data_IF_047140789554
#
_entry.id   IF_047140789554
#
_cell.length_a   1.000
_cell.length_b   1.000
_cell.length_c   1.000
_cell.angle_alpha   90.00
_cell.angle_beta   90.00
_cell.angle_gamma   90.00
#
_symmetry.space_group_name_H-M   'P 1'
#
loop_
_entity.id
_entity.type
_entity.pdbx_description
1 polymer ?
#
# COMPACT_ATOMS: atom_id res chain seq x y z
N UNK A 1 -9.58 -7.90 -2.03
CA UNK A 1 -9.22 -7.01 -2.25
C UNK A 1 -10.22 -5.61 -1.51
N UNK A 2 -9.53 -4.94 -0.77
CA UNK A 2 -10.29 -3.92 -0.09
C UNK A 2 -10.50 -2.23 -0.04
N UNK A 3 -11.17 -2.02 -1.81
CA UNK A 3 -11.10 -0.79 -2.82
C UNK A 3 -12.82 -0.83 -3.01
N UNK A 4 -13.45 -0.99 -2.55
CA UNK A 4 -15.33 -0.80 -2.78
C UNK A 4 -15.52 0.10 -1.87
N UNK A 5 -16.41 1.20 -2.29
CA UNK A 5 -16.83 2.16 -1.85
C UNK A 5 -17.67 1.99 -0.34
N UNK A 6 -18.35 0.82 -0.47
CA UNK A 6 -18.53 0.02 1.26
C UNK A 6 -17.46 -0.17 2.12
N UNK A 7 -16.72 -0.38 2.61
CA UNK A 7 -15.15 -0.60 3.02
C UNK A 7 -15.03 0.34 2.88
N UNK A 8 -14.34 1.34 2.58
CA UNK A 8 -13.99 2.75 2.59
C UNK A 8 -14.98 3.64 3.51
N UNK A 9 -16.34 3.46 3.74
CA UNK A 9 -17.36 4.13 3.85
C UNK A 9 -17.41 3.29 5.79
N UNK A 10 -17.03 1.78 5.59
CA UNK A 10 -17.11 1.11 6.95
C UNK A 10 -15.52 1.56 7.76
N UNK A 11 -14.87 2.12 6.97
CA UNK A 11 -13.80 2.27 7.26
C UNK A 11 -13.79 3.71 8.01
N UNK A 12 -14.32 4.72 7.30
CA UNK A 12 -13.99 6.05 7.78
C UNK A 12 -15.19 5.78 8.94
N UNK A 13 -16.40 4.84 9.06
CA UNK A 13 -17.25 4.70 10.25
C UNK A 13 -16.94 4.79 10.98
N UNK A 14 -15.76 3.82 11.25
CA UNK A 14 -14.76 3.23 12.39
C UNK A 14 -14.18 3.87 12.59
N UNK A 15 -13.10 4.88 12.03
CA UNK A 15 -12.34 6.02 12.66
C UNK A 15 -13.28 7.29 13.28
N UNK A 16 -14.65 7.32 13.30
CA UNK A 16 -15.13 8.62 13.33
C UNK A 16 -14.81 8.68 14.56
N UNK A 17 -14.64 9.83 15.58
CA UNK A 17 -14.45 10.08 16.85
C UNK A 17 -13.08 9.74 17.57
N UNK A 18 -11.87 8.80 17.07
CA UNK A 18 -10.59 8.91 16.95
C UNK A 18 -9.51 9.83 16.24
N UNK A 19 -8.54 9.79 17.15
CA UNK A 19 -7.30 11.17 16.80
C UNK A 19 -6.71 9.52 16.16
N UNK A 20 -6.78 9.02 14.82
CA UNK A 20 -5.64 8.20 13.63
C UNK A 20 -5.70 8.85 12.50
N UNK A 21 -4.45 8.53 12.06
CA UNK A 21 -4.45 8.77 10.16
C UNK A 21 -4.13 7.31 9.77
N UNK A 22 -4.85 7.11 8.40
CA UNK A 22 -5.15 6.40 7.51
C UNK A 22 -3.76 6.39 6.86
N UNK A 23 -2.81 5.49 6.37
CA UNK A 23 -1.71 5.24 5.45
C UNK A 23 -2.28 4.58 4.73
N UNK A 24 -2.55 4.70 3.12
CA UNK A 24 -3.15 4.22 2.30
C UNK A 24 -1.47 3.45 1.58
N UNK A 25 -1.73 1.84 1.50
CA UNK A 25 -0.30 1.44 0.63
C UNK A 25 -0.74 0.70 -0.64
N UNK A 26 -0.46 1.33 -1.71
CA UNK A 26 -0.96 0.78 -2.88
C UNK A 26 -0.23 -1.07 -3.03
N UNK A 27 -1.18 -1.90 -3.62
CA UNK A 27 -0.74 -3.06 -3.61
C UNK A 27 0.54 -2.69 -4.75
N UNK A 28 1.73 -2.98 -4.59
CA UNK A 28 2.55 -3.31 -4.99
C UNK A 28 2.57 -4.94 -6.15
N UNK A 29 2.71 -4.88 -7.65
CA UNK A 29 2.77 -5.48 -8.77
C UNK A 29 3.25 -6.81 -8.03
N UNK A 30 3.32 -7.92 -7.25
CA UNK A 30 4.21 -9.14 -7.16
C UNK A 30 4.21 -10.01 -8.16
N UNK A 31 5.02 -10.19 -9.03
CA UNK A 31 4.74 -11.79 -10.02
C UNK A 31 3.95 -12.96 -9.29
N UNK A 32 3.38 -13.42 -9.80
CA UNK A 32 2.59 -14.57 -9.11
C UNK A 32 1.48 -14.49 -8.05
N UNK A 33 1.44 -12.73 -7.70
CA UNK A 33 0.29 -12.91 -6.85
C UNK A 33 -0.71 -12.68 -7.12
N UNK A 34 -1.53 -12.60 -8.45
CA UNK A 34 -3.08 -12.67 -9.11
C UNK A 34 -3.23 -11.07 -8.31
N UNK A 35 -3.11 -10.59 -8.19
CA UNK A 35 -3.65 -8.92 -7.50
C UNK A 35 -2.79 -7.95 -8.21
N UNK A 36 -4.33 -7.78 -8.92
CA UNK A 36 -4.21 -6.38 -10.16
C UNK A 36 -3.62 -5.15 -8.97
N UNK A 37 -3.02 -4.25 -9.24
CA UNK A 37 -2.46 -2.35 -8.33
C UNK A 37 -3.92 -1.81 -8.71
N UNK A 38 -4.00 -0.98 -7.68
CA UNK A 38 -5.44 -0.43 -7.98
C UNK A 38 -4.62 0.57 -8.32
N UNK A 39 -5.64 1.38 -9.49
CA UNK A 39 -5.47 2.32 -10.43
C UNK A 39 -5.49 3.56 -9.36
N UNK A 40 -4.73 4.65 -10.07
CA UNK A 40 -3.55 5.80 -9.18
C UNK A 40 -4.89 6.60 -8.53
N UNK A 41 -6.45 6.44 -9.58
CA UNK A 41 -7.52 7.31 -9.51
C UNK A 41 -8.36 6.70 -8.60
N UNK A 42 -8.55 4.99 -8.45
CA UNK A 42 -8.86 4.80 -7.14
C UNK A 42 -8.41 5.33 -6.30
N UNK A 43 -7.41 5.18 -6.10
CA UNK A 43 -6.44 5.60 -4.61
C UNK A 43 -6.40 6.99 -4.28
N UNK A 44 -6.72 7.72 -5.57
CA UNK A 44 -6.73 8.99 -4.84
C UNK A 44 -8.37 9.46 -4.86
N UNK A 45 -9.87 8.58 -4.98
CA UNK A 45 -10.65 8.73 -4.55
C UNK A 45 -10.95 8.24 -3.46
N UNK A 46 -10.27 7.05 -3.07
CA UNK A 46 -10.22 6.52 -1.58
C UNK A 46 -9.78 7.74 -0.28
N UNK A 47 -8.63 8.38 -1.05
CA UNK A 47 -7.89 9.22 0.01
C UNK A 47 -8.91 10.76 0.02
N UNK A 48 -9.60 11.13 -1.07
CA UNK A 48 -10.42 12.42 -0.74
C UNK A 48 -11.90 11.64 -0.04
N UNK A 49 -12.63 10.62 -0.03
CA UNK A 49 -13.43 9.76 0.52
C UNK A 49 -13.17 9.98 2.03
N UNK A 50 -12.15 9.42 2.48
CA UNK A 50 -11.78 9.63 3.33
C UNK A 50 -11.31 10.92 4.08
N UNK A 51 -10.77 11.90 3.52
CA UNK A 51 -10.60 13.31 4.02
C UNK A 51 -11.88 14.14 4.33
N UNK A 52 -12.74 13.75 2.78
CA UNK A 52 -14.30 14.13 2.94
C UNK A 52 -15.36 13.77 4.49
N UNK A 53 -15.00 12.45 4.59
CA UNK A 53 -15.60 11.79 6.11
C UNK A 53 -14.53 12.07 7.49
N UNK A 54 -13.86 13.63 7.18
CA UNK A 54 -12.60 14.39 8.72
C UNK A 54 -11.84 13.18 8.42
N UNK A 55 -11.28 12.35 8.28
CA UNK A 55 -10.50 11.29 8.88
C UNK A 55 -9.09 11.43 7.86
N UNK A 56 -7.83 12.13 8.89
CA UNK A 56 -6.15 11.51 8.13
C UNK A 56 -5.73 10.69 7.48
N UNK A 57 -5.70 11.36 6.20
CA UNK A 57 -4.96 10.33 5.34
C UNK A 57 -3.99 10.61 4.93
N UNK A 58 -3.00 9.73 4.63
CA UNK A 58 -1.76 9.95 3.44
C UNK A 58 -1.68 8.87 2.74
N UNK A 59 -1.47 8.68 1.12
CA UNK A 59 -0.93 8.32 0.47
C UNK A 59 0.51 7.79 0.12
N UNK A 60 0.65 6.41 0.72
CA UNK A 60 2.22 6.38 0.60
C UNK A 60 2.62 6.08 -0.98
N UNK A 61 3.01 6.90 -1.39
CA UNK A 61 4.16 7.67 -2.63
C UNK A 61 5.17 6.43 -2.76
N UNK A 62 5.21 5.23 -3.83
CA UNK A 62 6.42 4.10 -4.18
C UNK A 62 7.69 5.23 -4.67
N UNK A 63 8.61 5.69 -3.44
CA UNK A 63 10.04 5.60 -3.83
C UNK A 63 10.35 4.83 -4.76
N UNK A 64 10.71 4.95 -5.45
CA UNK A 64 11.45 3.87 -6.63
C UNK A 64 11.20 3.06 -7.84
N UNK A 65 9.15 3.24 -7.63
CA UNK A 65 9.16 3.07 -9.20
C UNK A 65 9.56 3.52 -10.71
N UNK A 66 10.83 4.61 -10.07
CA UNK A 66 10.92 5.19 -11.79
C UNK A 66 12.04 4.66 -11.74
N UNK A 67 12.75 3.53 -10.66
CA UNK A 67 14.83 3.56 -10.47
C UNK A 67 14.43 2.06 -9.86
N UNK A 68 13.60 1.17 -9.92
CA UNK A 68 13.28 -0.46 -8.85
C UNK A 68 14.30 -0.43 -7.86
N UNK A 69 13.98 0.54 -7.32
CA UNK A 69 14.01 0.77 -5.76
C UNK A 69 13.25 0.41 -4.89
N UNK A 70 12.25 -0.24 -5.35
CA UNK A 70 11.12 -0.43 -4.30
C UNK A 70 11.17 -1.52 -3.01
N UNK A 71 10.79 -0.87 -2.11
CA UNK A 71 11.10 -1.62 -0.58
C UNK A 71 10.25 -2.98 -0.69
N UNK A 72 10.55 -3.89 -0.16
CA UNK A 72 9.78 -5.43 -0.43
C UNK A 72 10.96 -6.15 -1.33
N UNK A 73 12.34 -6.57 -0.78
CA UNK A 73 13.00 -7.58 -1.70
C UNK A 73 14.26 -8.00 -0.72
N UNK A 74 13.72 -7.45 0.24
CA UNK A 74 14.73 -7.93 1.87
C UNK A 74 13.91 -9.56 2.09
N UNK A 75 13.67 -10.20 1.21
CA UNK A 75 13.23 -11.38 1.90
C UNK A 75 14.12 -13.07 0.39
N UNK A 76 14.64 -13.50 1.21
CA UNK A 76 16.23 -14.55 0.06
C UNK A 76 17.30 -14.04 -0.18
N UNK A 77 18.05 -13.49 0.94
CA UNK A 77 19.74 -13.63 0.87
C UNK A 77 19.65 -13.44 2.26
N UNK A 78 19.11 -14.54 2.99
CA UNK A 78 20.01 -14.64 4.39
C UNK A 78 19.46 -16.12 4.23
N UNK A 79 20.02 -17.32 3.52
CA UNK A 79 20.28 -18.26 3.49
C UNK A 79 21.70 -18.78 2.36
N UNK A 80 23.08 -18.94 2.88
CA UNK A 80 23.88 -19.84 2.31
C UNK A 80 24.87 -19.00 1.25
N UNK A 81 25.21 -17.90 1.67
CA UNK A 81 26.61 -17.87 0.52
C UNK A 81 27.93 -18.47 1.61
N UNK A 82 28.61 -19.60 1.07
CA UNK A 82 29.05 -19.84 1.46
C UNK A 82 29.95 -21.13 0.52
N UNK A 83 30.46 -20.17 -0.98
CA UNK A 83 31.42 -21.30 -1.16
C UNK A 83 32.55 -20.14 -1.69
N UNK A 84 33.25 -19.78 -1.42
CA UNK A 84 34.79 -19.25 -1.38
C UNK A 84 35.62 -19.85 -2.89
N UNK A 85 36.00 -19.60 -3.84
CA UNK A 85 36.42 -20.15 -4.76
C UNK A 85 37.57 -21.10 -4.60
N UNK A 86 38.21 -22.18 -5.33
CA UNK A 86 39.49 -23.04 -5.18
C UNK A 86 40.24 -23.09 -6.66
#
# INVERSE_FOLDING_TARGET
MNDTPAEVAALAAYCRGMLVHVNLIPVNPVADSGLARASDERVRRIAGDLEAAGVAVSVRKERGADIDAACGQLRQRAAGEDEAPV
#
